data_IF_212334120642
#
_entry.id   IF_212334120642
#
_cell.length_a   1.000
_cell.length_b   1.000
_cell.length_c   1.000
_cell.angle_alpha   90.00
_cell.angle_beta   90.00
_cell.angle_gamma   90.00
#
_symmetry.space_group_name_H-M   'P 1'
#
loop_
_entity.id
_entity.type
_entity.pdbx_description
1 polymer ?
#
# COMPACT_ATOMS: atom_id res chain seq x y z
N UNK A 1 -7.64 -33.62 -17.16
CA UNK A 1 -8.22 -34.60 -16.52
C UNK A 1 -9.65 -35.72 -16.15
N UNK A 2 -9.39 -36.17 -17.67
CA UNK A 2 -10.78 -37.14 -17.80
C UNK A 2 -10.06 -38.62 -17.70
N UNK A 3 -10.66 -39.25 -16.92
CA UNK A 3 -9.98 -40.78 -16.75
C UNK A 3 -9.95 -41.65 -17.85
N UNK A 4 -9.26 -42.17 -17.45
CA UNK A 4 -8.97 -43.80 -18.54
C UNK A 4 -9.84 -44.67 -18.37
N UNK A 5 -10.87 -44.26 -18.99
CA UNK A 5 -11.52 -45.18 -19.76
C UNK A 5 -11.70 -46.61 -20.32
N UNK A 6 -11.92 -47.36 -19.66
CA UNK A 6 -11.70 -48.72 -19.47
C UNK A 6 -12.34 -48.97 -20.94
N UNK A 7 -13.19 -48.31 -21.45
CA UNK A 7 -14.27 -48.51 -22.63
C UNK A 7 -13.14 -47.50 -23.78
N UNK A 8 -13.89 -48.17 -25.20
CA UNK A 8 -13.42 -47.68 -26.26
C UNK A 8 -14.52 -45.89 -26.25
N UNK A 9 -13.85 -44.81 -27.08
CA UNK A 9 -14.45 -43.43 -27.17
C UNK A 9 -15.74 -43.86 -28.01
N UNK A 10 -15.53 -44.55 -28.80
CA UNK A 10 -17.42 -44.87 -29.51
C UNK A 10 -18.34 -45.40 -28.32
N UNK A 11 -18.25 -46.10 -27.63
CA UNK A 11 -19.11 -46.82 -26.75
C UNK A 11 -18.93 -45.68 -25.60
N UNK A 12 -17.95 -45.00 -25.10
CA UNK A 12 -18.07 -43.95 -24.47
C UNK A 12 -19.31 -43.00 -24.38
N UNK A 13 -18.63 -42.40 -26.27
CA UNK A 13 -19.73 -41.02 -26.63
C UNK A 13 -20.89 -41.69 -26.74
N UNK A 14 -21.46 -43.00 -27.14
CA UNK A 14 -22.61 -43.43 -27.32
C UNK A 14 -23.58 -42.74 -25.82
N UNK A 15 -22.94 -43.90 -24.36
CA UNK A 15 -23.72 -43.76 -23.05
C UNK A 15 -23.41 -42.50 -22.29
N UNK A 16 -22.86 -41.21 -23.19
CA UNK A 16 -22.85 -40.35 -22.92
C UNK A 16 -23.67 -39.19 -23.70
N UNK A 17 -24.19 -39.84 -24.76
CA UNK A 17 -25.27 -39.26 -25.64
C UNK A 17 -24.82 -37.83 -26.06
N UNK A 18 -23.01 -38.18 -26.10
CA UNK A 18 -22.22 -36.47 -27.22
C UNK A 18 -21.56 -37.43 -28.57
N UNK A 19 -22.22 -36.91 -29.33
CA UNK A 19 -21.34 -36.34 -30.85
C UNK A 19 -19.79 -37.11 -30.69
N UNK A 20 -19.13 -37.88 -31.64
CA UNK A 20 -18.08 -37.93 -31.85
C UNK A 20 -16.97 -36.84 -32.37
N UNK A 21 -17.74 -36.06 -33.01
CA UNK A 21 -17.21 -34.47 -33.57
C UNK A 21 -17.28 -34.09 -32.72
N UNK A 22 -17.73 -33.48 -31.52
CA UNK A 22 -18.19 -32.74 -30.70
C UNK A 22 -17.02 -32.93 -29.53
N UNK A 23 -16.97 -34.39 -29.19
CA UNK A 23 -15.90 -34.98 -28.47
C UNK A 23 -14.52 -34.79 -28.79
N UNK A 24 -14.38 -35.08 -30.03
CA UNK A 24 -12.57 -34.79 -31.05
C UNK A 24 -12.41 -33.37 -31.24
N UNK A 25 -13.77 -32.56 -30.98
CA UNK A 25 -13.46 -30.79 -30.82
C UNK A 25 -12.35 -30.44 -29.66
N UNK A 26 -11.28 -29.91 -30.27
CA UNK A 26 -10.32 -29.12 -29.48
C UNK A 26 -10.67 -27.80 -30.06
N UNK A 27 -10.99 -26.92 -28.71
CA UNK A 27 -11.41 -25.44 -29.34
C UNK A 27 -9.95 -24.85 -29.77
N UNK A 28 -9.79 -24.48 -30.98
CA UNK A 28 -9.04 -23.89 -32.09
C UNK A 28 -9.26 -22.38 -31.66
N UNK A 29 -9.26 -21.94 -30.58
CA UNK A 29 -9.53 -20.36 -30.42
C UNK A 29 -7.67 -19.70 -30.16
N UNK A 30 -6.82 -19.13 -31.23
CA UNK A 30 -6.06 -18.41 -31.47
C UNK A 30 -6.74 -18.02 -29.77
N UNK A 31 -5.22 -17.19 -29.11
CA UNK A 31 -5.64 -16.54 -28.00
C UNK A 31 -5.13 -14.94 -28.42
N UNK A 32 -6.34 -14.62 -28.82
CA UNK A 32 -6.39 -12.85 -29.35
C UNK A 32 -6.01 -11.79 -28.37
N UNK A 33 -6.10 -12.72 -27.27
CA UNK A 33 -5.11 -11.59 -26.75
C UNK A 33 -4.03 -11.72 -26.49
N UNK A 34 -3.15 -12.67 -27.15
CA UNK A 34 -1.60 -13.00 -26.38
C UNK A 34 -1.12 -11.95 -27.02
N UNK A 35 -1.11 -10.97 -27.94
CA UNK A 35 -0.23 -9.40 -28.29
C UNK A 35 -0.38 -8.66 -27.14
N UNK A 36 -1.99 -8.53 -27.15
CA UNK A 36 -2.09 -7.44 -25.99
C UNK A 36 -1.24 -8.01 -24.83
N UNK A 37 -1.78 -8.69 -24.11
CA UNK A 37 -1.05 -9.74 -23.01
C UNK A 37 0.96 -9.05 -22.91
N UNK A 38 1.50 -9.54 -24.46
CA UNK A 38 3.03 -9.61 -24.40
C UNK A 38 3.14 -7.88 -24.29
N UNK A 39 1.88 -6.91 -24.43
CA UNK A 39 2.47 -5.28 -24.93
C UNK A 39 2.17 -4.78 -23.19
N UNK A 40 1.06 -5.64 -22.75
CA UNK A 40 0.66 -5.28 -21.09
C UNK A 40 1.63 -5.63 -20.42
N UNK A 41 2.65 -6.88 -20.69
CA UNK A 41 4.27 -7.03 -20.14
C UNK A 41 4.86 -6.18 -20.09
N UNK A 42 5.46 -6.11 -21.42
CA UNK A 42 6.70 -5.05 -22.28
C UNK A 42 6.18 -3.36 -21.35
N UNK A 43 5.01 -2.81 -20.79
CA UNK A 43 4.90 -2.23 -19.69
C UNK A 43 4.91 -2.06 -19.11
N UNK A 44 4.52 -2.83 -18.12
CA UNK A 44 4.52 -3.31 -16.56
C UNK A 44 6.06 -3.60 -16.25
N UNK A 45 7.15 -3.94 -17.18
CA UNK A 45 8.53 -3.83 -16.99
C UNK A 45 9.50 -2.70 -17.07
N UNK A 46 8.87 -2.14 -17.83
CA UNK A 46 9.21 -0.66 -18.02
C UNK A 46 9.01 0.52 -17.01
N UNK A 47 7.69 0.32 -16.93
CA UNK A 47 6.87 0.81 -15.53
C UNK A 47 7.03 0.14 -14.28
N UNK A 48 8.36 -0.54 -13.47
CA UNK A 48 7.38 -1.18 -12.62
C UNK A 48 6.14 -1.04 -11.73
N UNK A 49 6.34 0.18 -11.53
CA UNK A 49 5.02 0.89 -10.24
C UNK A 49 3.84 1.51 -11.09
N UNK A 50 3.87 1.20 -12.36
CA UNK A 50 2.62 0.78 -12.82
C UNK A 50 1.44 0.00 -12.90
N UNK A 51 0.18 0.99 -12.00
CA UNK A 51 -0.87 -0.06 -11.93
C UNK A 51 -1.55 -0.59 -13.29
N UNK A 52 -2.46 -1.01 -13.31
CA UNK A 52 -3.38 -1.32 -14.61
C UNK A 52 -4.02 -0.36 -15.33
N UNK A 53 -4.16 0.51 -14.33
CA UNK A 53 -5.03 2.06 -14.95
C UNK A 53 -4.30 2.62 -15.84
N UNK A 54 -2.78 2.82 -15.38
CA UNK A 54 -2.04 3.64 -15.75
C UNK A 54 -1.03 2.59 -16.99
N UNK A 55 -1.10 1.51 -17.01
CA UNK A 55 -1.19 0.79 -18.03
C UNK A 55 -2.07 1.17 -19.45
N UNK A 56 -3.26 1.14 -18.70
CA UNK A 56 -4.62 1.28 -19.70
C UNK A 56 -4.29 2.91 -20.12
N UNK A 57 -3.95 3.91 -19.53
CA UNK A 57 -3.32 5.22 -20.25
C UNK A 57 -2.53 4.95 -21.21
N UNK A 58 -1.39 4.55 -21.09
CA UNK A 58 -0.48 4.15 -21.98
C UNK A 58 -0.94 3.93 -23.51
N UNK A 59 -1.72 2.15 -22.94
CA UNK A 59 -2.46 1.50 -24.49
C UNK A 59 -3.14 2.28 -25.18
N UNK A 60 -4.49 3.12 -24.47
CA UNK A 60 -5.27 4.01 -24.89
C UNK A 60 -4.68 4.92 -25.89
N UNK A 61 -3.34 5.79 -25.63
CA UNK A 61 -2.77 6.29 -26.45
C UNK A 61 -2.94 5.80 -28.26
N UNK A 62 -2.49 4.55 -28.11
CA UNK A 62 -2.70 3.41 -29.63
C UNK A 62 -3.73 2.61 -29.76
N UNK A 63 -3.88 2.17 -29.48
CA UNK A 63 -5.01 1.21 -29.14
C UNK A 63 -6.92 2.18 -28.28
N UNK A 64 -7.59 1.56 -29.03
CA UNK A 64 -8.85 1.75 -27.94
C UNK A 64 -9.43 0.19 -27.69
N UNK A 65 -8.87 0.36 -26.11
CA UNK A 65 -9.19 -1.07 -25.86
C UNK A 65 -9.89 -0.23 -24.23
N UNK A 66 -10.79 -0.87 -23.88
CA UNK A 66 -11.72 -0.91 -22.66
C UNK A 66 -10.78 -1.54 -21.27
N UNK A 67 -10.73 -0.73 -20.00
CA UNK A 67 -9.98 -1.01 -19.33
C UNK A 67 -11.01 -1.77 -18.15
N UNK A 68 -11.57 -2.56 -18.41
CA UNK A 68 -12.36 -3.83 -17.77
C UNK A 68 -11.32 -5.04 -18.71
N UNK A 69 -10.88 -5.04 -19.81
CA UNK A 69 -10.29 -6.02 -20.86
C UNK A 69 -9.05 -6.08 -19.99
N UNK A 70 -8.17 -4.73 -19.67
CA UNK A 70 -6.94 -4.75 -19.40
C UNK A 70 -6.78 -5.11 -18.10
N UNK A 71 -7.38 -4.74 -17.04
CA UNK A 71 -7.56 -5.21 -15.61
C UNK A 71 -7.64 -6.67 -15.84
N UNK A 72 -8.46 -7.67 -16.82
CA UNK A 72 -8.50 -8.81 -16.76
C UNK A 72 -6.85 -9.27 -16.96
N UNK A 73 -6.63 -8.89 -18.29
CA UNK A 73 -5.52 -9.60 -18.55
C UNK A 73 -4.20 -9.03 -17.87
N UNK A 74 -4.39 -8.19 -16.77
CA UNK A 74 -3.06 -7.98 -15.59
C UNK A 74 -3.34 -8.77 -14.59
N UNK A 75 -4.57 -8.89 -14.28
CA UNK A 75 -4.32 -10.05 -13.48
C UNK A 75 -4.35 -11.63 -13.50
N UNK A 76 -4.81 -11.83 -14.69
CA UNK A 76 -3.75 -13.26 -15.40
C UNK A 76 -2.66 -13.42 -15.49
N UNK A 77 -1.86 -12.22 -15.44
CA UNK A 77 -0.40 -12.21 -15.76
C UNK A 77 0.10 -11.80 -14.61
N UNK A 78 -0.25 -11.75 -13.70
CA UNK A 78 -0.02 -12.24 -12.05
C UNK A 78 0.55 -10.88 -11.64
N UNK A 79 0.79 -9.54 -12.57
CA UNK A 79 1.25 -8.57 -12.42
C UNK A 79 1.23 -7.77 -11.83
N UNK A 80 -0.18 -7.84 -10.54
CA UNK A 80 -0.73 -6.90 -9.75
C UNK A 80 0.90 -6.37 -8.48
N UNK A 81 0.91 -5.18 -8.74
CA UNK A 81 2.21 -4.85 -7.60
C UNK A 81 1.81 -5.55 -6.34
N UNK A 82 2.54 -6.13 -5.67
CA UNK A 82 2.38 -6.55 -4.24
C UNK A 82 3.03 -5.04 -3.24
N UNK A 83 2.12 -4.24 -2.61
CA UNK A 83 2.39 -3.34 -1.90
C UNK A 83 2.91 -3.79 -0.29
N UNK A 84 4.38 -3.72 -0.32
CA UNK A 84 5.07 -4.12 1.00
C UNK A 84 4.75 -3.55 2.28
N UNK A 85 3.77 -4.09 3.69
CA UNK A 85 3.58 -3.42 4.52
C UNK A 85 4.71 -2.44 4.87
N UNK A 86 4.60 -1.54 5.54
CA UNK A 86 5.40 -0.80 6.09
C UNK A 86 6.14 -1.55 7.25
N UNK A 87 6.97 -1.44 7.73
CA UNK A 87 8.01 -2.60 8.29
C UNK A 87 7.54 -1.48 9.68
N UNK A 88 6.98 -1.92 10.69
CA UNK A 88 6.67 -1.83 12.72
C UNK A 88 7.90 -1.55 13.01
N UNK A 89 8.18 -0.72 13.06
CA UNK A 89 9.43 0.02 14.45
C UNK A 89 9.95 -0.95 15.37
N UNK A 90 10.55 -1.96 15.54
CA UNK A 90 10.28 -2.69 16.93
C UNK A 90 10.12 -2.08 17.98
N UNK A 91 9.22 -2.17 18.71
CA UNK A 91 8.52 -1.82 20.43
C UNK A 91 9.97 -1.93 20.82
N UNK A 92 10.29 -0.90 21.54
CA UNK A 92 11.04 -0.74 22.85
C UNK A 92 10.37 -1.37 24.09
N UNK A 93 10.90 -2.54 24.83
CA UNK A 93 10.46 -2.73 26.09
C UNK A 93 9.78 -1.72 26.30
N UNK A 94 8.85 -1.78 27.61
CA UNK A 94 7.96 -0.99 28.31
C UNK A 94 8.52 -0.96 29.59
N UNK A 95 9.62 0.21 29.56
CA UNK A 95 9.77 0.29 31.17
C UNK A 95 9.29 1.09 31.94
N UNK A 96 9.00 0.64 33.05
CA UNK A 96 7.71 1.72 34.12
C UNK A 96 8.71 2.65 33.88
N UNK A 97 7.85 3.32 33.52
CA UNK A 97 7.87 5.06 33.94
C UNK A 97 8.25 5.66 35.72
N UNK A 98 9.04 5.72 36.29
CA UNK A 98 9.05 6.52 37.40
C UNK A 98 8.24 7.71 37.40
N UNK A 99 7.17 7.89 38.03
CA UNK A 99 6.15 9.16 38.21
C UNK A 99 7.21 10.04 39.01
N UNK A 100 7.45 11.12 39.86
CA UNK A 100 7.44 11.93 40.06
C UNK A 100 6.26 12.22 41.41
N UNK A 101 6.53 12.40 42.38
CA UNK A 101 5.70 12.69 43.68
C UNK A 101 5.54 13.84 44.08
N UNK A 102 6.66 15.20 43.87
CA UNK A 102 6.51 16.44 44.07
C UNK A 102 7.03 17.20 42.99
N UNK A 103 6.40 18.53 43.16
CA UNK A 103 7.09 19.33 42.14
C UNK A 103 8.51 19.80 41.69
N UNK A 104 9.09 19.87 40.64
CA UNK A 104 10.43 20.05 40.51
C UNK A 104 11.58 18.43 40.31
N UNK A 105 10.86 17.56 40.68
CA UNK A 105 11.35 16.35 40.59
C UNK A 105 11.90 15.71 39.16
N UNK A 106 10.73 15.88 38.52
CA UNK A 106 11.26 15.61 37.76
C UNK A 106 10.85 16.51 36.24
N UNK A 107 11.77 17.01 35.00
CA UNK A 107 10.90 17.99 33.84
C UNK A 107 11.42 16.74 32.30
N UNK A 108 10.62 17.03 31.57
CA UNK A 108 10.40 16.47 30.78
C UNK A 108 10.66 17.58 29.18
N UNK A 109 11.49 17.20 28.79
CA UNK A 109 12.02 18.53 27.61
C UNK A 109 11.51 17.59 26.12
N UNK A 110 10.85 18.53 25.35
CA UNK A 110 10.82 17.87 24.22
C UNK A 110 10.90 19.37 22.81
N UNK A 111 10.94 18.95 21.79
CA UNK A 111 11.23 19.91 20.43
C UNK A 111 9.75 19.66 19.54
N UNK A 112 9.12 20.66 19.33
CA UNK A 112 7.88 20.52 18.46
C UNK A 112 8.10 21.56 17.13
N UNK A 113 8.04 20.74 16.25
CA UNK A 113 8.40 21.87 14.70
C UNK A 113 6.84 21.98 14.17
N UNK A 114 6.67 22.90 13.92
CA UNK A 114 5.93 23.72 13.30
C UNK A 114 5.83 25.07 11.85
N UNK A 115 4.79 25.53 11.31
CA UNK A 115 5.25 25.83 10.45
C UNK A 115 4.36 27.33 10.35
N UNK A 116 4.38 28.75 10.25
CA UNK A 116 3.23 29.55 10.09
C UNK A 116 2.72 29.54 8.73
N UNK A 117 1.62 30.36 8.72
CA UNK A 117 0.87 30.50 7.53
C UNK A 117 1.90 31.46 6.39
N UNK A 118 2.90 31.42 6.34
CA UNK A 118 3.97 32.50 5.73
C UNK A 118 4.73 31.03 4.93
N UNK A 119 4.82 29.96 5.61
CA UNK A 119 5.52 28.54 5.18
C UNK A 119 7.01 28.73 5.76
N UNK A 120 7.29 29.80 6.73
CA UNK A 120 8.30 29.61 7.72
C UNK A 120 7.93 28.87 8.55
N UNK A 121 8.88 28.25 8.91
CA UNK A 121 9.31 26.92 9.69
C UNK A 121 9.97 27.30 11.48
N UNK A 122 9.25 27.16 12.45
CA UNK A 122 10.03 27.14 13.60
C UNK A 122 9.85 25.90 14.36
N UNK A 123 10.95 26.07 15.64
CA UNK A 123 10.86 24.86 16.27
C UNK A 123 10.34 25.77 17.99
N UNK A 124 9.53 24.76 18.81
CA UNK A 124 9.30 25.28 19.90
C UNK A 124 10.01 23.74 21.14
N UNK A 125 10.79 24.42 21.77
CA UNK A 125 11.23 23.81 22.93
C UNK A 125 10.43 23.86 23.97
N UNK A 126 9.71 23.08 24.87
CA UNK A 126 9.03 22.99 25.77
C UNK A 126 9.53 21.81 26.81
N UNK A 127 9.53 22.52 27.86
CA UNK A 127 10.19 22.45 29.29
C UNK A 127 8.76 22.22 30.39
N UNK A 128 7.97 20.85 30.45
CA UNK A 128 7.10 20.79 31.04
C UNK A 128 7.35 19.75 32.53
N UNK A 129 6.83 20.05 33.66
CA UNK A 129 7.41 19.45 35.21
C UNK A 129 6.64 18.24 34.84
N UNK A 130 6.96 17.32 35.54
CA UNK A 130 6.14 15.81 34.86
C UNK A 130 4.99 15.72 36.22
N UNK A 131 5.40 16.24 37.61
CA UNK A 131 4.34 15.80 38.34
C UNK A 131 3.28 16.64 38.30
N UNK A 132 3.46 18.37 38.20
CA UNK A 132 2.08 19.03 38.32
C UNK A 132 1.81 19.32 36.63
N UNK A 133 2.35 19.30 35.99
CA UNK A 133 2.05 19.30 34.35
C UNK A 133 2.15 20.66 33.50
N UNK A 134 2.79 21.99 34.80
CA UNK A 134 3.22 23.04 34.40
C UNK A 134 4.12 23.18 33.18
N UNK A 135 3.97 24.27 32.14
CA UNK A 135 4.74 23.78 31.32
C UNK A 135 5.85 25.59 32.00
N UNK A 136 7.16 25.03 32.36
CA UNK A 136 7.88 26.08 32.49
C UNK A 136 8.15 27.10 31.68
N UNK A 137 8.86 26.03 30.52
CA UNK A 137 9.50 26.91 29.39
C UNK A 137 8.77 26.75 28.53
N UNK A 138 8.18 27.99 27.33
CA UNK A 138 8.34 27.33 26.26
C UNK A 138 9.13 28.67 25.30
N UNK A 139 10.03 28.00 24.23
CA UNK A 139 11.16 28.91 24.16
C UNK A 139 11.09 28.44 22.44
N UNK A 140 10.93 29.52 21.25
CA UNK A 140 10.96 29.91 20.01
C UNK A 140 12.07 30.27 19.51
N UNK A 141 13.05 30.29 18.63
CA UNK A 141 13.44 31.27 18.33
C UNK A 141 13.78 32.10 17.07
N UNK A 142 11.65 32.15 16.63
CA UNK A 142 11.24 32.89 15.80
C UNK A 142 10.60 33.90 16.22
N UNK A 143 10.14 33.35 17.53
CA UNK A 143 9.12 34.41 18.45
C UNK A 143 9.07 34.32 19.56
N UNK A 144 9.70 35.21 20.20
CA UNK A 144 10.13 34.94 22.01
C UNK A 144 8.36 35.18 22.62
N UNK A 145 8.09 34.00 23.26
CA UNK A 145 6.73 33.90 23.82
C UNK A 145 7.34 33.67 25.45
N UNK A 146 8.01 34.33 26.03
CA UNK A 146 8.26 34.09 27.74
C UNK A 146 6.40 33.85 28.00
N UNK A 147 6.24 32.86 28.70
CA UNK A 147 5.44 32.53 29.55
C UNK A 147 5.79 32.50 31.00
N UNK A 148 6.11 34.05 31.75
CA UNK A 148 6.43 33.70 33.01
C UNK A 148 5.77 33.49 33.98
N UNK A 149 6.44 32.09 34.81
CA UNK A 149 6.16 31.66 35.71
C UNK A 149 5.50 32.77 36.45
N UNK A 150 4.67 33.05 36.66
CA UNK A 150 3.52 33.20 38.26
C UNK A 150 4.39 32.55 39.54
N UNK A 151 5.32 33.42 40.15
CA UNK A 151 5.52 32.89 41.55
C UNK A 151 4.57 31.82 41.78
N UNK A 152 5.48 30.51 42.15
CA UNK A 152 4.64 29.56 43.54
C UNK A 152 6.02 29.85 44.58
N UNK A 153 4.68 30.33 45.46
CA UNK A 153 5.82 30.80 46.94
C UNK A 153 7.02 30.25 47.10
#
# INVERSE_FOLDING_TARGET
MLLKTQLGERKSCRLLQISRTCFRYRSRLQDKDSELKDRIRSLAYKYKRAGYRQIHNFIRQEEHVNHKRIYRLYSELGLKYRIKPKRKRRSLPSVTKLVPKNPGERWSMDFMSDALYSGRRFRILNIIDDCSRLALILYSNSIHLTLSLKEID
#
